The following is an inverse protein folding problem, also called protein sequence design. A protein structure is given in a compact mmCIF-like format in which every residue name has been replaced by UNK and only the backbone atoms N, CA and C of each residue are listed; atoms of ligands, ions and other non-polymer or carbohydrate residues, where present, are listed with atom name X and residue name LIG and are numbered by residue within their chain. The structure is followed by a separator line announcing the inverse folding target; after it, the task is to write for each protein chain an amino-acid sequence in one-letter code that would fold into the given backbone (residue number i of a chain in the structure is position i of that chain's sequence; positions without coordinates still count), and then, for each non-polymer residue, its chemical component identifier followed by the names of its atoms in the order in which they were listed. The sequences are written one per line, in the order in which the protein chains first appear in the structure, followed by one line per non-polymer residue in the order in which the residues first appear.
data_IF_621374363491
#
_entry.id   IF_621374363491
#
_cell.length_a   1.000
_cell.length_b   1.000
_cell.length_c   1.000
_cell.angle_alpha   90.00
_cell.angle_beta   90.00
_cell.angle_gamma   90.00
#
_symmetry.space_group_name_H-M   'P 1'
#
loop_
_entity.id
_entity.type
_entity.pdbx_description
1 polymer ?
#
# COMPACT_ATOMS: atom_id res chain seq x y z
N UNK A 1 -11.48 7.08 8.64
CA UNK A 1 -10.46 8.30 7.85
C UNK A 1 -9.24 7.35 7.80
N UNK A 2 -8.70 7.42 6.36
CA UNK A 2 -7.83 6.97 6.16
C UNK A 2 -6.39 7.94 6.91
N UNK A 3 -5.47 7.21 7.29
CA UNK A 3 -4.52 8.54 8.14
C UNK A 3 -3.16 8.33 6.66
N UNK A 4 -3.40 9.41 5.72
CA UNK A 4 -2.32 9.61 4.43
C UNK A 4 -0.81 9.37 5.02
N UNK A 5 -0.95 9.79 6.56
CA UNK A 5 0.72 10.17 6.62
C UNK A 5 1.20 8.72 6.84
N UNK A 6 0.36 7.47 7.33
CA UNK A 6 1.11 6.17 7.50
C UNK A 6 0.28 5.34 5.88
N UNK A 7 0.27 6.10 5.05
CA UNK A 7 0.22 5.49 3.46
C UNK A 7 1.01 6.09 2.55
N UNK A 8 1.87 7.24 3.03
CA UNK A 8 3.12 7.92 2.01
C UNK A 8 4.13 7.37 2.92
N UNK A 9 4.53 7.14 3.93
CA UNK A 9 4.78 6.29 4.94
C UNK A 9 5.63 5.00 4.25
N UNK A 10 4.37 4.26 4.15
CA UNK A 10 4.37 3.06 3.91
C UNK A 10 5.00 3.07 2.02
N UNK A 11 4.21 4.02 1.31
CA UNK A 11 4.96 3.88 -0.11
C UNK A 11 6.04 4.71 -0.27
N UNK A 12 6.67 5.39 0.53
CA UNK A 12 8.45 5.92 0.65
C UNK A 12 9.15 4.56 0.97
N UNK A 13 8.88 3.84 2.29
CA UNK A 13 9.19 2.32 2.54
C UNK A 13 9.17 1.35 1.51
N UNK A 14 8.66 1.51 0.72
CA UNK A 14 8.87 0.45 -0.74
C UNK A 14 9.64 0.81 -1.75
N UNK A 15 9.57 2.14 -1.74
CA UNK A 15 10.09 2.99 -2.56
C UNK A 15 11.68 2.30 -2.32
N UNK A 16 11.88 2.81 -0.97
CA UNK A 16 13.49 2.68 -0.76
C UNK A 16 14.02 1.17 -0.60
N UNK A 17 12.77 -0.03 0.24
CA UNK A 17 13.90 -0.77 0.97
C UNK A 17 13.28 -1.64 0.10
N UNK A 18 12.48 -1.62 -0.84
CA UNK A 18 12.23 -3.09 -2.13
C UNK A 18 12.77 -3.26 -2.86
N UNK A 19 13.87 -4.17 -3.07
CA UNK A 19 14.47 -4.73 -4.69
C UNK A 19 13.74 -4.12 -6.02
N UNK A 20 14.52 -4.24 -7.02
CA UNK A 20 14.14 -3.86 -8.39
C UNK A 20 13.24 -5.14 -8.60
N UNK A 21 13.35 -5.76 -8.40
CA UNK A 21 12.62 -7.26 -8.65
C UNK A 21 11.41 -7.17 -8.10
N UNK A 22 11.25 -6.93 -6.70
CA UNK A 22 10.08 -7.13 -5.93
C UNK A 22 9.21 -5.94 -6.69
N UNK A 23 9.48 -4.55 -6.82
CA UNK A 23 8.97 -3.34 -7.57
C UNK A 23 8.29 -3.85 -8.61
N UNK A 24 8.97 -4.66 -9.43
CA UNK A 24 8.42 -4.78 -10.87
C UNK A 24 7.04 -6.37 -10.94
N UNK A 25 6.90 -6.48 -10.04
CA UNK A 25 6.10 -7.20 -10.02
C UNK A 25 4.72 -6.58 -9.15
N UNK A 26 5.22 -5.47 -8.44
CA UNK A 26 4.09 -5.09 -8.36
C UNK A 26 3.12 -4.57 -9.52
N UNK A 27 1.98 -5.07 -9.53
CA UNK A 27 0.89 -4.78 -10.63
C UNK A 27 -0.73 -4.55 -9.86
N UNK A 28 -1.39 -3.39 -10.31
CA UNK A 28 -2.83 -2.93 -9.70
C UNK A 28 -3.88 -3.78 -9.73
N UNK A 29 -3.97 -4.41 -11.39
CA UNK A 29 -4.52 -5.02 -11.86
C UNK A 29 -4.69 -6.70 -11.27
N UNK A 30 -3.84 -7.21 -10.65
CA UNK A 30 -3.42 -8.45 -9.94
C UNK A 30 -3.58 -8.44 -8.37
N UNK A 31 -3.56 -7.12 -8.06
CA UNK A 31 -4.03 -6.50 -6.41
C UNK A 31 -5.27 -7.13 -6.05
N UNK A 32 -5.16 -8.34 -4.91
CA UNK A 32 -6.72 -8.65 -3.72
C UNK A 32 -6.08 -8.28 -2.92
N UNK A 33 -6.56 -7.42 -1.93
CA UNK A 33 -5.70 -7.52 -0.12
C UNK A 33 -6.25 -8.58 0.29
N UNK A 34 -7.36 -9.44 -0.14
CA UNK A 34 -7.78 -10.63 0.78
C UNK A 34 -7.23 -11.88 -0.10
N UNK A 35 -6.43 -12.14 -1.19
CA UNK A 35 -5.31 -13.49 -0.78
C UNK A 35 -3.96 -13.10 -0.41
N UNK A 36 -3.55 -14.16 0.08
CA UNK A 36 -2.24 -14.11 0.27
C UNK A 36 -1.00 -13.92 -0.57
N UNK A 37 -1.60 -14.18 -2.01
CA UNK A 37 -0.40 -14.44 -2.85
C UNK A 37 -0.42 -12.97 -3.63
N UNK A 38 -1.59 -12.20 -3.53
CA UNK A 38 -2.32 -10.80 -4.26
C UNK A 38 -2.12 -9.38 -3.14
N UNK A 39 -2.28 -9.66 -2.05
CA UNK A 39 -1.67 -8.65 -1.04
C UNK A 39 -0.31 -7.67 -1.62
N UNK A 40 -0.42 -6.59 -1.03
CA UNK A 40 0.68 -5.82 -1.92
C UNK A 40 2.31 -6.15 -1.55
N UNK A 41 2.37 -6.69 -0.52
CA UNK A 41 2.95 -7.87 0.04
C UNK A 41 3.41 -8.78 -0.46
N UNK A 42 2.16 -9.62 -1.18
CA UNK A 42 2.40 -10.79 -1.63
C UNK A 42 2.91 -11.00 -3.33
N UNK A 43 2.30 -9.62 -3.60
CA UNK A 43 2.76 -9.25 -4.98
C UNK A 43 4.43 -9.33 -5.54
N UNK A 44 4.70 -8.83 -4.13
CA UNK A 44 6.23 -8.22 -4.49
C UNK A 44 7.12 -9.12 -3.67
N UNK A 45 6.82 -10.27 -2.73
CA UNK A 45 7.31 -11.44 -2.82
C UNK A 45 7.00 -13.00 -2.62
N UNK A 46 5.75 -12.97 -3.80
CA UNK A 46 5.39 -14.05 -3.70
C UNK A 46 3.67 -14.74 -2.50
N UNK A 47 4.26 -14.14 -1.62
CA UNK A 47 3.39 -14.49 -0.41
C UNK A 47 3.29 -13.97 0.39
N UNK A 48 2.21 -13.03 1.29
CA UNK A 48 1.64 -12.34 2.14
C UNK A 48 2.62 -12.40 3.65
N UNK A 49 2.44 -14.35 3.89
CA UNK A 49 2.73 -14.47 4.91
C UNK A 49 4.88 -14.78 5.11
N UNK A 50 5.69 -14.54 3.79
CA UNK A 50 6.96 -15.25 3.84
C UNK A 50 7.36 -13.82 4.51
N UNK A 51 9.07 -14.38 4.92
CA UNK A 51 9.42 -14.09 5.82
C UNK A 51 9.77 -12.24 5.36
N UNK A 52 10.32 -12.45 3.91
CA UNK A 52 10.43 -10.89 3.49
C UNK A 52 9.55 -10.24 3.78
N UNK A 53 7.85 -10.79 3.01
CA UNK A 53 6.94 -9.62 3.21
C UNK A 53 6.32 -9.08 4.62
N UNK A 54 6.96 -10.18 5.71
CA UNK A 54 6.58 -9.53 6.71
C UNK A 54 7.94 -8.22 6.74
N UNK A 55 9.18 -8.53 6.51
CA UNK A 55 9.88 -8.04 6.74
C UNK A 55 9.66 -6.23 6.43
N UNK A 56 9.20 -6.19 5.11
CA UNK A 56 8.90 -5.00 4.05
C UNK A 56 7.37 -4.19 4.72
N UNK A 57 6.54 -5.25 5.43
CA UNK A 57 5.58 -4.49 6.34
C UNK A 57 6.01 -3.86 7.14
N UNK A 58 6.87 -4.47 8.37
CA UNK A 58 7.68 -3.84 9.65
C UNK A 58 8.76 -2.69 9.22
N UNK A 59 9.06 -2.46 7.96
CA UNK A 59 9.90 -1.51 7.79
C UNK A 59 8.94 -0.44 7.45
N UNK A 60 7.98 -0.62 6.75
CA UNK A 60 6.70 0.17 6.56
C UNK A 60 5.85 0.82 7.63
N UNK A 61 6.46 0.07 9.06
CA UNK A 61 5.59 0.57 9.85
C UNK A 61 4.45 0.02 10.05
N UNK A 62 4.11 -1.19 9.37
CA UNK A 62 2.64 -1.66 9.76
C UNK A 62 2.62 -2.53 10.57
N UNK A 63 1.96 -2.62 11.73
CA UNK A 63 1.96 -3.15 12.95
C UNK A 63 1.02 -4.87 13.06
N UNK A 64 1.34 -5.79 13.24
CA UNK A 64 0.61 -7.19 13.52
C UNK A 64 -0.41 -6.43 14.80
N UNK A 65 -1.54 -6.01 14.32
CA UNK A 65 -2.53 -5.80 15.49
C UNK A 65 -3.10 -7.04 15.64
N UNK A 66 -3.06 -8.16 16.81
CA UNK A 66 -4.14 -8.67 17.24
C UNK A 66 -4.94 -8.64 17.86
N UNK A 67 -6.10 -8.78 17.53
CA UNK A 67 -7.50 -8.67 17.20
C UNK A 67 -7.57 -9.26 18.48
N UNK A 68 -8.60 -8.73 19.86
CA UNK A 68 -8.87 -9.80 20.89
C UNK A 68 -9.59 -11.29 20.75
N UNK A 69 -10.56 -11.15 19.59
CA UNK A 69 -11.07 -12.79 18.61
C UNK A 69 -9.87 -13.29 18.39
N UNK A 70 -8.15 -13.13 17.94
CA UNK A 70 -7.15 -13.97 17.66
C UNK A 70 -6.96 -13.83 16.14
N UNK A 71 -7.64 -12.70 15.41
CA UNK A 71 -7.48 -12.04 14.09
C UNK A 71 -6.55 -11.38 14.07
N UNK A 72 -5.37 -11.59 13.08
CA UNK A 72 -3.90 -10.45 13.19
C UNK A 72 -4.81 -9.37 11.83
N UNK A 73 -4.85 -8.31 11.99
CA UNK A 73 -5.10 -7.14 11.33
C UNK A 73 -4.53 -7.02 9.96
N UNK A 74 -4.36 -7.16 8.81
CA UNK A 74 -3.74 -7.93 7.62
C UNK A 74 -3.62 -6.49 7.08
N UNK A 75 -4.42 -5.43 6.96
CA UNK A 75 -4.79 -4.62 5.77
C UNK A 75 -3.79 -3.43 5.89
N UNK A 76 -2.84 -3.43 4.55
CA UNK A 76 -2.28 -2.31 4.64
C UNK A 76 -2.67 -1.14 4.62
N UNK A 77 -2.02 0.19 5.25
CA UNK A 77 -2.81 1.32 4.90
C UNK A 77 -3.14 2.06 3.01
N UNK A 78 -1.75 1.53 2.77
CA UNK A 78 -1.47 1.56 1.16
C UNK A 78 -2.56 1.12 0.31
N UNK A 79 -2.67 -0.48 1.06
CA UNK A 79 -3.96 -1.30 0.26
C UNK A 79 -5.32 -0.81 0.51
N UNK A 80 -5.55 -0.04 1.98
CA UNK A 80 -6.91 0.64 1.82
C UNK A 80 -7.77 1.47 0.83
N UNK A 81 -5.88 2.40 0.90
CA UNK A 81 -5.53 3.58 0.07
C UNK A 81 -6.28 3.26 -1.71
N UNK A 82 -5.78 2.61 -2.18
CA UNK A 82 -5.51 1.64 -3.50
C UNK A 82 -7.18 1.37 -3.44
N UNK A 83 -7.60 0.50 -2.80
CA UNK A 83 -9.30 0.33 -2.96
C UNK A 83 -9.77 1.16 -3.17
N UNK A 84 -9.95 2.27 -1.97
CA UNK A 84 -10.90 2.84 -1.82
C UNK A 84 -10.64 4.47 -2.82
N UNK A 85 -9.60 4.65 -3.39
CA UNK A 85 -9.36 5.59 -4.61
C UNK A 85 -8.21 5.24 -5.23
N UNK A 86 -9.02 4.85 -6.62
CA UNK A 86 -8.21 4.99 -7.88
C UNK A 86 -7.24 5.86 -8.76
N UNK A 87 -8.00 7.10 -8.40
CA UNK A 87 -7.25 8.33 -9.03
C UNK A 87 -5.76 8.55 -8.97
N UNK A 88 -5.22 8.08 -8.20
CA UNK A 88 -3.77 8.08 -7.72
C UNK A 88 -2.90 6.88 -7.92
N UNK A 89 -3.84 5.52 -7.88
CA UNK A 89 -3.19 4.39 -8.13
C UNK A 89 -2.09 4.26 -9.30
N UNK A 90 -1.93 4.44 -10.64
CA UNK A 90 -1.44 5.01 -11.46
C UNK A 90 0.54 5.17 -11.02
N UNK A 91 0.32 6.62 -10.57
CA UNK A 91 1.50 7.32 -9.87
C UNK A 91 1.77 6.76 -8.84
N UNK A 92 1.23 6.46 -7.61
CA UNK A 92 1.72 5.57 -6.74
C UNK A 92 2.97 4.59 -7.11
N UNK A 93 2.19 3.55 -8.41
CA UNK A 93 2.88 2.91 -9.15
C UNK A 93 4.09 3.29 -9.88
N UNK A 94 4.35 4.22 -10.09
CA UNK A 94 5.48 4.72 -10.92
C UNK A 94 6.23 5.32 -10.05
N UNK A 95 5.84 5.69 -8.77
CA UNK A 95 6.89 6.43 -7.54
C UNK A 95 7.57 5.22 -6.98
N UNK A 96 6.67 4.12 -6.59
CA UNK A 96 6.93 3.25 -6.23
C UNK A 96 8.75 2.51 -6.69
N UNK A 97 8.40 2.17 -7.96
CA UNK A 97 9.21 1.79 -9.03
C UNK A 97 10.76 2.76 -9.40
N UNK A 98 10.17 4.27 -9.39
CA UNK A 98 11.30 4.98 -10.06
C UNK A 98 10.66 5.91 -10.81
N UNK A 99 10.03 5.39 -11.53
CA UNK A 99 9.93 6.12 -12.81
C UNK A 99 9.32 7.15 -12.71
N UNK A 100 9.04 7.67 -11.64
CA UNK A 100 8.84 9.22 -11.35
C UNK A 100 9.12 9.53 -9.69
N UNK A 101 9.65 10.90 -9.76
CA UNK A 101 10.76 11.15 -8.43
C UNK A 101 9.51 11.57 -7.26
N UNK A 102 8.55 12.69 -7.89
CA UNK A 102 7.69 12.98 -7.05
C UNK A 102 6.45 12.39 -6.84
N UNK A 103 6.06 12.16 -5.55
CA UNK A 103 4.84 11.63 -4.65
C UNK A 103 3.57 12.34 -5.23
N UNK A 104 2.75 12.40 -5.91
CA UNK A 104 1.48 12.68 -6.23
C UNK A 104 0.58 13.17 -4.87
N UNK A 105 0.22 14.55 -4.52
CA UNK A 105 -0.52 15.34 -3.29
C UNK A 105 -1.39 13.89 -3.30
N UNK A 106 -1.48 12.70 -2.52
CA UNK A 106 -2.69 12.09 -1.61
C UNK A 106 -3.77 13.00 -1.07
N UNK A 107 -3.43 13.99 -0.39
CA UNK A 107 -4.42 14.61 0.44
C UNK A 107 -5.56 15.21 -0.12
N UNK A 108 -5.42 15.25 -1.76
CA UNK A 108 -6.81 15.47 -2.58
C UNK A 108 -7.83 14.34 -2.85
N UNK A 109 -7.27 13.55 -2.65
CA UNK A 109 -8.06 11.84 -2.47
C UNK A 109 -9.28 12.28 -1.74
N UNK A 110 -8.78 13.08 -0.37
CA UNK A 110 -9.76 13.42 0.82
C UNK A 110 -10.62 14.87 0.81
N UNK A 111 -10.54 15.56 -0.50
CA UNK A 111 -11.02 16.65 -0.73
C UNK A 111 -12.02 17.21 -1.61
N UNK A 112 -12.61 16.02 -2.18
CA UNK A 112 -13.62 15.69 -2.87
C UNK A 112 -14.64 15.40 -2.22
N UNK A 113 -15.18 15.31 -0.84
CA UNK A 113 -16.40 14.98 -0.08
C UNK A 113 -17.03 16.02 0.25
N UNK A 114 -16.45 17.56 0.48
CA UNK A 114 -17.03 18.36 0.79
C UNK A 114 -17.65 19.52 -0.67
N UNK A 115 -17.70 19.35 -1.57
CA UNK A 115 -18.17 19.90 -2.69
C UNK A 115 -19.61 19.28 -3.15
N UNK A 116 -20.20 18.65 -2.52
CA UNK A 116 -21.95 17.85 -2.98
C UNK A 116 -22.69 18.10 -1.86
N UNK A 117 -22.86 19.12 -1.16
CA UNK A 117 -23.90 19.84 -0.68
C UNK A 117 -23.96 21.38 -0.19
N UNK A 118 -24.89 21.36 -1.26
CA UNK A 118 -25.65 22.74 -1.50
C UNK A 118 -27.31 22.43 -1.73
#
# INVERSE_FOLDING_TARGET
MIDIESVIREIKALREHATAEEKERLDWHEFHPSSDENCIYGLMTGHCDSIRAKELAEIAGNKKEIHPSGWVYKVSPLEVFIHDYDDFNFEILQYIKGEIDVLPDLSLALGFEDELTD
#
